data_IF_686042062113
#
_entry.id   IF_686042062113
#
_cell.length_a   1.000
_cell.length_b   1.000
_cell.length_c   1.000
_cell.angle_alpha   90.00
_cell.angle_beta   90.00
_cell.angle_gamma   90.00
#
_symmetry.space_group_name_H-M   'P 1'
#
loop_
_entity.id
_entity.type
_entity.pdbx_description
1 polymer ?
#
# COMPACT_ATOMS: atom_id res chain seq x y z
N UNK A 1 -9.10 -6.51 18.68
CA UNK A 1 -10.49 -6.49 18.39
C UNK A 1 -10.62 -6.33 16.44
N UNK A 2 -11.65 -6.93 16.24
CA UNK A 2 -12.65 -7.22 14.70
C UNK A 2 -13.53 -6.09 14.66
N UNK A 3 -14.03 -5.34 13.23
CA UNK A 3 -14.89 -4.41 13.11
C UNK A 3 -15.94 -5.18 12.99
N UNK A 4 -16.93 -4.29 13.44
CA UNK A 4 -18.50 -5.52 12.66
C UNK A 4 -18.89 -5.20 11.55
N UNK A 5 -20.17 -6.15 11.29
CA UNK A 5 -19.83 -6.24 9.71
C UNK A 5 -21.04 -5.20 9.00
N UNK A 6 -21.05 -4.25 9.95
CA UNK A 6 -21.84 -2.57 8.87
C UNK A 6 -20.77 -1.28 8.67
N UNK A 7 -19.37 -1.70 9.84
CA UNK A 7 -18.16 -1.58 9.10
C UNK A 7 -17.47 -1.87 8.07
N UNK A 8 -17.06 -3.29 8.26
CA UNK A 8 -16.64 -4.14 7.05
C UNK A 8 -17.63 -3.70 5.58
N UNK A 9 -18.61 -3.03 5.77
CA UNK A 9 -19.59 -2.98 4.49
C UNK A 9 -19.58 -1.43 3.97
N UNK A 10 -19.15 -0.80 4.53
CA UNK A 10 -18.63 0.57 4.59
C UNK A 10 -16.93 0.57 4.47
N UNK A 11 -16.36 -0.13 4.65
CA UNK A 11 -15.01 -0.18 4.03
C UNK A 11 -14.63 -0.89 2.63
N UNK A 12 -15.76 -1.74 2.65
CA UNK A 12 -15.56 -2.51 1.09
C UNK A 12 -16.59 -1.75 -0.03
N UNK A 13 -17.33 -1.26 0.57
CA UNK A 13 -18.33 -0.06 -0.08
C UNK A 13 -17.26 0.83 -1.13
N UNK A 14 -16.22 1.56 -0.15
CA UNK A 14 -15.39 2.48 -0.43
C UNK A 14 -14.51 1.73 -1.30
N UNK A 15 -13.83 0.87 -1.21
CA UNK A 15 -13.11 -0.17 -1.46
C UNK A 15 -13.48 -0.35 -3.21
N UNK A 16 -14.44 -0.94 -3.25
CA UNK A 16 -15.48 -0.87 -4.76
C UNK A 16 -15.46 0.37 -5.72
N UNK A 17 -15.37 1.86 -5.36
CA UNK A 17 -14.79 2.39 -5.98
C UNK A 17 -13.84 2.65 -6.35
N UNK A 18 -12.50 2.44 -5.21
CA UNK A 18 -11.29 2.38 -5.08
C UNK A 18 -10.61 0.98 -6.90
N UNK A 19 -11.51 0.63 -6.54
CA UNK A 19 -10.62 -1.05 -7.40
C UNK A 19 -11.11 -1.06 -9.15
N UNK A 20 -11.44 -0.05 -9.24
CA UNK A 20 -11.92 0.14 -10.84
C UNK A 20 -10.63 1.25 -11.20
N UNK A 21 -10.28 2.02 -10.89
CA UNK A 21 -9.14 2.98 -10.89
C UNK A 21 -7.92 2.89 -10.16
N UNK A 22 -7.54 1.48 -9.85
CA UNK A 22 -6.50 0.87 -8.71
C UNK A 22 -5.37 1.35 -9.40
N UNK A 23 -5.15 1.62 -10.39
CA UNK A 23 -3.41 1.98 -10.84
C UNK A 23 -3.12 3.40 -10.72
N UNK A 24 -4.40 4.21 -10.60
CA UNK A 24 -4.21 6.02 -10.64
C UNK A 24 -4.30 6.16 -9.16
N UNK A 25 -5.02 5.38 -8.30
CA UNK A 25 -4.91 5.76 -6.43
C UNK A 25 -3.56 4.76 -6.07
N UNK A 26 -2.98 3.81 -6.63
CA UNK A 26 -1.82 2.79 -6.27
C UNK A 26 -0.55 3.91 -6.27
N UNK A 27 -0.33 4.91 -7.14
CA UNK A 27 0.27 5.27 -7.50
C UNK A 27 0.59 6.61 -6.81
N UNK A 28 -1.05 7.13 -6.56
CA UNK A 28 -0.98 8.47 -5.89
C UNK A 28 -0.86 8.42 -4.20
N UNK A 29 -0.82 7.03 -4.38
CA UNK A 29 -0.60 6.79 -2.60
C UNK A 29 0.83 6.57 -2.13
N UNK A 30 1.40 6.10 -2.91
CA UNK A 30 2.94 5.62 -2.79
C UNK A 30 3.53 7.18 -2.74
N UNK A 31 2.97 7.81 -4.10
CA UNK A 31 3.88 9.52 -4.41
C UNK A 31 3.68 10.42 -2.51
N UNK A 32 1.79 10.52 -2.14
CA UNK A 32 1.49 10.73 -0.93
C UNK A 32 2.58 10.34 -0.07
N UNK A 33 3.05 9.08 -0.16
CA UNK A 33 3.59 8.39 1.12
C UNK A 33 5.24 9.36 1.19
N UNK A 34 5.82 8.98 -0.13
CA UNK A 34 7.07 9.72 -0.17
C UNK A 34 7.04 11.15 -0.32
N UNK A 35 6.36 11.78 0.00
CA UNK A 35 6.12 13.51 0.16
C UNK A 35 5.87 13.35 1.50
N UNK A 36 5.69 13.27 2.39
CA UNK A 36 4.62 13.23 3.79
C UNK A 36 5.91 12.83 4.27
N UNK A 37 6.52 11.43 4.10
CA UNK A 37 7.45 10.51 4.97
C UNK A 37 8.48 10.53 4.11
N UNK A 38 9.88 11.68 3.64
CA UNK A 38 10.66 11.21 2.46
C UNK A 38 11.46 10.15 3.25
N UNK A 39 11.34 10.05 4.94
CA UNK A 39 12.59 8.72 4.68
C UNK A 39 11.98 7.61 4.55
N UNK A 40 10.56 7.18 4.56
CA UNK A 40 10.23 6.26 3.30
C UNK A 40 11.02 5.88 1.96
N UNK A 41 11.14 6.74 1.33
CA UNK A 41 11.77 6.46 0.03
C UNK A 41 12.82 5.64 0.25
N UNK A 42 14.11 5.88 0.83
CA UNK A 42 15.02 5.41 1.59
C UNK A 42 15.33 3.76 1.43
N UNK A 43 13.93 3.09 2.12
CA UNK A 43 13.91 2.08 2.17
C UNK A 43 13.52 1.40 0.63
N UNK A 44 13.06 1.66 -0.57
CA UNK A 44 13.06 1.50 -1.64
C UNK A 44 13.84 2.43 -2.45
N UNK A 45 15.40 1.11 -2.54
CA UNK A 45 16.25 1.03 -3.31
C UNK A 45 16.28 1.30 -4.83
N UNK A 46 14.89 0.67 -5.53
CA UNK A 46 14.68 0.69 -6.76
C UNK A 46 14.45 2.24 -7.08
N UNK A 47 13.50 3.06 -6.00
CA UNK A 47 12.39 4.62 -6.32
C UNK A 47 13.79 5.60 -5.67
N UNK A 48 15.02 5.19 -4.59
CA UNK A 48 15.52 6.70 -4.39
C UNK A 48 16.02 7.66 -5.01
N UNK A 49 16.39 7.20 -6.37
CA UNK A 49 16.84 7.79 -7.41
C UNK A 49 15.83 9.29 -7.51
N UNK A 50 14.02 8.84 -7.64
CA UNK A 50 13.29 9.52 -8.10
C UNK A 50 13.27 10.84 -6.75
N UNK A 51 13.45 11.96 -7.26
CA UNK A 51 13.33 13.17 -6.06
C UNK A 51 12.58 13.95 -6.28
N UNK A 52 11.57 13.98 -7.53
CA UNK A 52 10.96 15.60 -8.25
C UNK A 52 9.52 14.41 -8.57
N UNK A 53 8.23 15.10 -8.06
CA UNK A 53 6.87 14.55 -8.29
C UNK A 53 6.56 14.22 -9.68
N UNK A 54 7.09 14.46 -10.53
CA UNK A 54 6.82 14.49 -11.99
C UNK A 54 7.62 13.22 -12.60
N UNK A 55 8.88 12.98 -11.83
CA UNK A 55 9.79 11.72 -12.01
C UNK A 55 8.87 10.71 -11.27
N UNK A 56 8.34 10.82 -9.90
CA UNK A 56 7.35 9.66 -9.57
C UNK A 56 6.44 9.16 -10.43
N UNK A 57 5.68 10.54 -11.01
CA UNK A 57 4.36 10.33 -11.89
C UNK A 57 4.58 9.68 -13.29
N UNK A 58 5.44 9.97 -14.01
CA UNK A 58 6.13 9.34 -15.08
C UNK A 58 6.64 7.73 -14.95
N UNK A 59 7.07 7.42 -13.80
CA UNK A 59 7.36 6.17 -13.39
C UNK A 59 6.50 4.96 -13.24
N UNK A 60 6.20 4.33 -14.74
CA UNK A 60 5.80 3.00 -14.78
C UNK A 60 5.92 1.96 -13.55
N UNK A 61 7.22 1.47 -13.26
CA UNK A 61 7.69 0.80 -12.29
C UNK A 61 7.11 0.90 -10.60
N UNK A 62 7.28 2.55 -10.24
CA UNK A 62 6.43 3.01 -9.24
C UNK A 62 4.75 2.88 -9.27
N UNK A 63 4.18 2.65 -10.34
CA UNK A 63 2.96 2.60 -10.98
C UNK A 63 2.46 0.88 -10.68
N UNK A 64 3.23 0.00 -11.17
CA UNK A 64 3.46 -1.29 -10.49
C UNK A 64 3.22 -1.51 -9.20
N UNK A 65 4.39 -1.04 -8.88
CA UNK A 65 4.60 -1.28 -7.09
C UNK A 65 3.52 -1.03 -6.51
N UNK A 66 2.96 0.17 -6.73
CA UNK A 66 1.80 0.86 -5.77
C UNK A 66 0.36 -0.18 -5.91
N UNK A 67 0.19 -0.47 -7.37
CA UNK A 67 -1.01 -1.86 -7.57
C UNK A 67 -0.48 -2.90 -7.21
N UNK A 68 0.94 -3.32 -7.16
CA UNK A 68 1.05 -4.58 -6.01
C UNK A 68 0.57 -4.42 -4.64
N UNK A 69 0.74 -3.18 -4.15
CA UNK A 69 0.26 -3.00 -2.63
C UNK A 69 -1.29 -3.08 -2.49
N UNK A 70 -1.85 -2.36 -3.94
CA UNK A 70 -3.14 -2.14 -3.47
C UNK A 70 -3.50 -3.31 -3.95
N UNK A 71 -3.28 -4.18 -4.39
CA UNK A 71 -3.95 -5.36 -4.89
C UNK A 71 -3.90 -6.38 -3.32
N UNK A 72 -2.53 -6.14 -2.67
CA UNK A 72 -2.65 -7.08 -1.38
C UNK A 72 -3.26 -6.92 -0.37
N UNK A 73 -3.62 -5.20 -0.68
CA UNK A 73 -4.25 -4.74 0.81
C UNK A 73 -5.79 -5.27 0.49
N UNK A 74 -6.37 -5.06 -0.97
CA UNK A 74 -7.87 -5.14 -1.11
C UNK A 74 -8.08 -7.02 -0.97
N UNK A 75 -6.57 -7.70 -1.84
CA UNK A 75 -7.20 -8.54 -0.70
C UNK A 75 -7.52 -9.35 0.60
N UNK A 76 -6.75 -8.36 1.58
CA UNK A 76 -7.14 -8.63 3.36
C UNK A 76 -8.27 -7.92 3.32
N UNK A 77 -8.41 -6.65 3.04
CA UNK A 77 -9.84 -5.91 2.98
C UNK A 77 -11.03 -7.40 2.55
N UNK A 78 -11.56 -7.62 1.60
CA UNK A 78 -12.09 -8.62 1.43
C UNK A 78 -12.14 -9.69 2.00
N UNK A 79 -11.13 -10.27 3.17
CA UNK A 79 -11.31 -11.23 3.80
C UNK A 79 -11.81 -10.78 5.24
N UNK A 80 -12.52 -9.74 5.65
CA UNK A 80 -12.94 -9.48 6.89
C UNK A 80 -13.02 -10.00 8.11
N UNK A 81 -11.30 -9.66 8.40
CA UNK A 81 -11.10 -9.83 9.76
C UNK A 81 -10.21 -11.72 9.63
N UNK A 82 -10.44 -12.34 8.79
CA UNK A 82 -9.86 -13.34 8.10
C UNK A 82 -8.76 -13.75 7.02
N UNK A 83 -8.21 -12.50 7.72
CA UNK A 83 -6.95 -12.15 6.84
C UNK A 83 -5.67 -12.91 7.14
N UNK A 84 -5.15 -13.60 8.03
CA UNK A 84 -3.67 -14.20 8.56
C UNK A 84 -3.05 -14.97 7.68
N UNK A 85 -3.85 -15.52 6.35
CA UNK A 85 -3.20 -16.53 5.24
C UNK A 85 -2.59 -15.34 4.00
N UNK A 86 -3.06 -14.41 4.22
CA UNK A 86 -2.59 -13.32 3.30
C UNK A 86 -1.61 -12.36 3.82
N UNK A 87 -2.04 -11.72 5.21
CA UNK A 87 -0.73 -11.20 6.38
C UNK A 87 0.07 -11.68 6.34
N UNK A 88 0.06 -12.88 6.30
CA UNK A 88 1.58 -13.86 6.42
C UNK A 88 2.71 -13.50 5.77
N UNK A 89 2.78 -13.67 4.14
CA UNK A 89 3.74 -13.38 3.32
C UNK A 89 4.07 -11.58 3.58
N UNK A 90 3.07 -10.81 3.74
CA UNK A 90 3.61 -9.63 3.76
C UNK A 90 4.17 -9.14 5.10
N UNK A 91 3.74 -9.87 6.16
CA UNK A 91 4.55 -9.06 7.68
C UNK A 91 5.98 -10.02 7.77
N UNK A 92 6.26 -11.18 6.91
CA UNK A 92 7.56 -12.19 6.79
C UNK A 92 8.42 -11.03 5.65
N UNK A 93 8.13 -11.03 4.64
CA UNK A 93 8.91 -10.18 3.94
C UNK A 93 9.16 -8.52 4.17
N UNK A 94 8.19 -8.01 4.85
CA UNK A 94 8.51 -6.74 5.38
C UNK A 94 9.42 -6.56 6.83
N UNK A 95 8.94 -7.88 7.66
CA UNK A 95 10.31 -7.66 8.67
C UNK A 95 11.75 -8.58 8.67
N UNK A 96 11.56 -9.42 7.47
CA UNK A 96 13.03 -10.03 7.29
C UNK A 96 13.66 -9.45 6.15
N UNK A 97 12.69 -9.45 4.69
CA UNK A 97 13.80 -8.78 3.48
C UNK A 97 13.58 -6.89 3.73
N UNK A 98 12.89 -6.45 3.83
CA UNK A 98 12.26 -5.01 3.42
C UNK A 98 13.04 -4.39 5.07
N UNK A 99 12.89 -5.01 6.27
CA UNK A 99 13.18 -4.25 7.34
C UNK A 99 12.35 -3.63 7.83
N UNK A 100 11.29 -3.45 7.50
CA UNK A 100 10.34 -1.99 7.83
C UNK A 100 10.02 -1.89 9.29
N UNK A 101 10.14 -0.78 9.94
CA UNK A 101 9.35 -0.71 11.11
C UNK A 101 8.25 -0.51 11.22
N UNK A 102 7.48 -1.14 12.01
CA UNK A 102 6.34 -0.56 12.77
C UNK A 102 5.52 0.53 12.25
N UNK A 103 6.53 1.40 12.65
CA UNK A 103 6.01 2.82 12.58
C UNK A 103 5.67 3.42 11.28
N UNK A 104 6.27 2.60 10.09
CA UNK A 104 5.99 3.40 9.00
C UNK A 104 4.69 3.27 8.41
N UNK A 105 4.12 2.21 9.17
CA UNK A 105 2.73 1.53 8.52
C UNK A 105 1.60 2.49 9.10
N UNK A 106 2.35 3.57 10.47
CA UNK A 106 1.64 3.93 10.83
C UNK A 106 1.58 5.88 10.41
N UNK A 107 2.51 6.17 9.81
CA UNK A 107 2.53 7.44 8.99
C UNK A 107 1.87 7.67 7.77
#
# INVERSE_FOLDING_TARGET
MGLSDQEWQRVLEIWGKVEPDLPVHAQEVIIRMFQRHPETLEHFDKFKHLKTLDEMKSSEELKKHGMTVLNALGRILKRKGQHEAELRPLAQTHATKHKIPISSFLK
#
